data_IF_508560525379
#
_entry.id   IF_508560525379
#
_cell.length_a   1.000
_cell.length_b   1.000
_cell.length_c   1.000
_cell.angle_alpha   90.00
_cell.angle_beta   90.00
_cell.angle_gamma   90.00
#
_symmetry.space_group_name_H-M   'P 1'
#
loop_
_entity.id
_entity.type
_entity.pdbx_description
1 polymer ?
#
# COMPACT_ATOMS: atom_id res chain seq x y z
N UNK A 1 -1.01 0.73 -14.60
CA UNK A 1 -0.08 1.15 -14.16
C UNK A 1 -0.41 0.65 -12.41
N UNK A 2 0.94 -0.03 -11.74
CA UNK A 2 0.87 -0.60 -10.54
C UNK A 2 1.48 0.45 -9.75
N UNK A 3 0.41 0.38 -7.86
CA UNK A 3 1.25 1.19 -7.09
C UNK A 3 1.97 0.44 -5.82
N UNK A 4 2.45 0.51 -5.57
CA UNK A 4 3.68 0.41 -4.59
C UNK A 4 2.98 -0.11 -3.09
N UNK A 5 2.78 -1.23 -2.58
CA UNK A 5 2.41 -1.20 -0.74
C UNK A 5 3.13 -0.88 -0.40
N UNK A 6 4.34 -0.48 -0.54
CA UNK A 6 5.40 -0.11 0.59
C UNK A 6 6.16 -1.29 1.46
N UNK A 7 5.64 -2.27 0.73
CA UNK A 7 5.93 -3.76 1.71
C UNK A 7 6.21 -4.55 0.38
N UNK A 8 7.86 -4.95 0.14
CA UNK A 8 8.33 -6.02 -0.59
C UNK A 8 7.16 -7.23 -1.14
N UNK A 9 7.15 -7.25 0.21
CA UNK A 9 6.32 -9.27 0.25
C UNK A 9 4.73 -9.18 -0.26
N UNK A 10 4.32 -8.19 0.53
CA UNK A 10 2.89 -7.57 -0.03
C UNK A 10 2.98 -7.30 -1.50
N UNK A 11 3.95 -6.77 -2.07
CA UNK A 11 3.66 -6.66 -3.61
C UNK A 11 4.00 -7.81 -4.23
N UNK A 12 4.63 -8.79 -3.58
CA UNK A 12 5.28 -9.91 -4.71
C UNK A 12 3.43 -10.74 -4.38
N UNK A 13 3.14 -10.85 -3.08
CA UNK A 13 1.62 -11.36 -3.17
C UNK A 13 0.55 -10.77 -4.31
N UNK A 14 0.74 -9.52 -4.16
CA UNK A 14 -0.07 -8.90 -5.22
C UNK A 14 0.08 -8.48 -6.62
N UNK A 15 1.28 -9.13 -7.28
CA UNK A 15 1.62 -9.20 -8.27
C UNK A 15 2.17 -8.26 -8.60
N UNK A 16 3.03 -6.83 -7.87
CA UNK A 16 3.88 -5.79 -8.35
C UNK A 16 2.85 -4.67 -7.75
N UNK A 17 2.28 -4.77 -6.68
CA UNK A 17 1.27 -3.96 -5.77
C UNK A 17 0.00 -3.92 -6.17
N UNK A 18 -0.41 -2.95 -5.73
CA UNK A 18 -2.06 -2.27 -6.21
C UNK A 18 -2.05 -1.62 -7.07
N UNK A 19 -3.44 -1.99 -7.90
CA UNK A 19 -3.78 -1.22 -9.17
C UNK A 19 -4.06 0.21 -9.37
N UNK A 20 -3.93 0.79 -9.77
CA UNK A 20 -4.08 2.41 -10.05
C UNK A 20 -5.38 2.79 -10.25
N UNK A 21 -6.03 3.34 -9.36
CA UNK A 21 -7.67 4.23 -9.67
C UNK A 21 -8.34 2.75 -8.92
N UNK A 22 -8.13 1.78 -8.27
CA UNK A 22 -9.07 0.95 -7.27
C UNK A 22 -8.91 1.23 -5.97
N UNK A 23 -10.19 1.15 -5.34
CA UNK A 23 -10.16 0.93 -3.71
C UNK A 23 -10.33 -0.57 -3.28
N UNK A 24 -9.20 -0.57 -2.01
CA UNK A 24 -8.75 -1.80 -1.22
C UNK A 24 -9.17 -1.40 0.05
N UNK A 25 -10.19 -2.59 0.22
CA UNK A 25 -10.28 -2.79 1.75
C UNK A 25 -9.09 -3.97 2.71
N UNK A 26 -8.66 -3.45 3.77
CA UNK A 26 -8.05 -3.99 4.62
C UNK A 26 -8.73 -4.23 6.00
N UNK A 27 -8.78 -6.14 6.33
CA UNK A 27 -9.91 -5.94 7.39
C UNK A 27 -8.53 -7.10 8.51
N UNK A 28 -9.09 -7.03 9.22
CA UNK A 28 -8.17 -7.91 10.46
C UNK A 28 -8.99 -7.62 11.58
N UNK A 29 -8.75 -8.10 12.65
CA UNK A 29 -8.85 -8.52 13.92
C UNK A 29 -7.73 -7.22 14.88
N UNK A 30 -8.40 -6.65 15.91
CA UNK A 30 -7.62 -5.17 16.49
C UNK A 30 -6.13 -6.01 16.69
N UNK A 31 -5.29 -5.07 16.55
CA UNK A 31 -3.89 -5.37 16.85
C UNK A 31 -3.03 -5.82 15.84
N UNK A 32 -3.51 -6.24 14.41
CA UNK A 32 -3.26 -7.10 13.21
C UNK A 32 -2.50 -5.87 12.28
N UNK A 33 -1.74 -4.64 12.85
CA UNK A 33 -1.33 -3.61 12.12
C UNK A 33 -1.85 -3.23 11.20
N UNK A 34 -3.18 -2.72 10.81
CA UNK A 34 -3.73 -2.16 9.70
C UNK A 34 -3.51 -0.96 9.41
N UNK A 35 -3.38 0.42 10.44
CA UNK A 35 -3.08 1.64 10.84
C UNK A 35 -1.81 1.45 10.77
N UNK A 36 -1.01 0.60 10.65
CA UNK A 36 0.49 0.36 10.28
C UNK A 36 1.07 0.10 8.86
N UNK A 37 0.19 -0.34 7.97
CA UNK A 37 -0.09 -0.54 6.69
C UNK A 37 -0.33 0.21 6.31
N UNK A 38 -1.27 1.07 6.61
CA UNK A 38 -1.69 2.60 6.11
C UNK A 38 -1.08 3.78 6.42
N UNK A 39 -0.14 3.30 7.03
CA UNK A 39 1.24 4.62 7.25
C UNK A 39 2.00 4.09 6.31
N UNK A 40 2.39 3.24 6.44
CA UNK A 40 3.68 2.75 5.32
C UNK A 40 3.66 3.06 4.27
N UNK A 41 2.50 2.95 3.70
CA UNK A 41 1.28 3.14 1.81
C UNK A 41 1.81 4.41 1.90
N UNK A 42 1.52 5.36 2.96
CA UNK A 42 1.44 6.81 2.89
C UNK A 42 2.64 7.39 3.01
N UNK A 43 3.81 6.55 3.68
CA UNK A 43 5.36 7.19 3.83
C UNK A 43 6.23 7.01 2.70
N UNK A 44 5.50 5.78 2.21
CA UNK A 44 6.14 4.97 1.27
C UNK A 44 6.13 6.04 -0.34
N UNK A 45 4.57 6.69 -0.14
CA UNK A 45 3.66 7.56 -1.43
C UNK A 45 4.62 8.55 -1.58
N UNK A 46 4.85 9.36 -0.03
CA UNK A 46 5.36 10.41 -0.29
C UNK A 46 7.05 10.38 -0.64
N UNK A 47 7.76 9.09 -0.26
CA UNK A 47 8.55 9.47 -0.34
C UNK A 47 9.40 9.02 -1.91
N UNK A 48 8.43 8.58 -2.85
CA UNK A 48 8.35 8.40 -4.17
C UNK A 48 7.47 9.60 -5.40
N UNK A 49 7.50 10.82 -4.42
CA UNK A 49 6.95 11.91 -5.00
C UNK A 49 5.46 11.79 -6.04
N UNK A 50 4.39 10.81 -5.03
CA UNK A 50 3.79 10.55 -6.09
C UNK A 50 2.10 11.62 -5.60
N UNK A 51 3.26 13.11 -5.19
CA UNK A 51 2.24 14.03 -5.28
C UNK A 51 1.63 14.67 -6.78
N UNK A 52 2.84 14.38 -7.71
CA UNK A 52 2.91 14.82 -9.24
C UNK A 52 1.55 14.56 -10.01
N UNK A 53 0.47 13.84 -9.93
CA UNK A 53 -0.76 13.53 -10.63
C UNK A 53 -1.99 14.40 -10.64
#
# INVERSE_FOLDING_TARGET
>A
MRVSSGVDGLDEILNGGYVKGRAYLIRGEPGCGKTTLGLHFLIDGVGRDEDSN
#
